data_IF_262799662654
#
_entry.id   IF_262799662654
#
_cell.length_a   1.000
_cell.length_b   1.000
_cell.length_c   1.000
_cell.angle_alpha   90.00
_cell.angle_beta   90.00
_cell.angle_gamma   90.00
#
_symmetry.space_group_name_H-M   'P 1'
#
loop_
_entity.id
_entity.type
_entity.pdbx_description
1 polymer ?
#
# COMPACT_ATOMS: atom_id res chain seq x y z
N UNK A 1 62.97 -19.56 -32.83
CA UNK A 1 61.58 -19.97 -31.99
C UNK A 1 60.69 -18.70 -33.12
N UNK A 2 59.02 -19.80 -33.21
CA UNK A 2 58.22 -19.08 -34.69
C UNK A 2 57.09 -18.05 -33.19
N UNK A 3 56.73 -16.53 -33.94
CA UNK A 3 55.97 -16.03 -33.47
C UNK A 3 54.81 -17.08 -33.67
N UNK A 4 53.69 -16.47 -32.59
CA UNK A 4 52.37 -17.20 -32.31
C UNK A 4 51.23 -16.43 -32.97
N UNK A 5 50.40 -16.88 -33.97
CA UNK A 5 49.98 -15.83 -34.27
C UNK A 5 48.47 -16.70 -34.02
N UNK A 6 47.51 -15.77 -33.77
CA UNK A 6 45.80 -16.28 -32.82
C UNK A 6 45.04 -15.25 -34.20
N UNK A 7 44.22 -15.85 -34.54
CA UNK A 7 42.95 -15.48 -35.26
C UNK A 7 41.90 -15.66 -34.49
N UNK A 8 41.18 -14.33 -33.69
CA UNK A 8 39.89 -14.17 -33.15
C UNK A 8 40.56 -15.01 -31.89
N UNK A 9 40.50 -16.45 -31.40
CA UNK A 9 40.04 -17.06 -30.72
C UNK A 9 40.98 -18.57 -30.77
N UNK A 10 41.72 -18.88 -31.75
CA UNK A 10 42.11 -19.93 -32.59
C UNK A 10 43.79 -19.66 -32.65
N UNK A 11 44.66 -20.50 -32.21
CA UNK A 11 45.70 -20.61 -32.64
C UNK A 11 46.18 -21.00 -34.56
N UNK A 12 46.57 -20.13 -35.15
CA UNK A 12 47.41 -20.43 -36.34
C UNK A 12 48.73 -21.19 -36.10
N UNK A 13 48.79 -22.24 -36.20
CA UNK A 13 50.11 -23.30 -36.69
C UNK A 13 50.57 -23.42 -38.20
N UNK A 14 51.88 -22.64 -38.18
CA UNK A 14 52.51 -22.94 -39.34
C UNK A 14 52.59 -21.73 -40.89
N UNK A 15 52.02 -20.91 -40.38
CA UNK A 15 51.79 -19.27 -41.14
C UNK A 15 53.34 -18.83 -40.67
N UNK A 16 54.10 -18.95 -41.95
CA UNK A 16 55.52 -18.13 -41.97
C UNK A 16 55.00 -16.46 -42.71
N UNK A 17 54.73 -15.40 -42.15
CA UNK A 17 54.75 -14.34 -43.08
C UNK A 17 55.91 -13.21 -42.67
N UNK A 18 56.90 -12.96 -43.12
CA UNK A 18 57.55 -11.61 -43.29
C UNK A 18 56.59 -10.57 -42.67
N UNK A 19 55.64 -9.79 -42.89
CA UNK A 19 55.04 -8.62 -43.15
C UNK A 19 53.54 -8.69 -42.73
N UNK A 20 52.64 -7.75 -42.23
CA UNK A 20 51.04 -8.28 -41.62
C UNK A 20 50.29 -8.11 -42.83
N UNK A 21 50.92 -6.64 -43.82
CA UNK A 21 50.50 -7.04 -45.18
C UNK A 21 50.15 -8.70 -45.61
N UNK A 22 50.99 -9.35 -45.85
CA UNK A 22 51.07 -10.78 -45.97
C UNK A 22 50.36 -11.75 -45.29
N UNK A 23 49.90 -11.61 -44.25
CA UNK A 23 49.41 -12.11 -43.19
C UNK A 23 48.13 -11.82 -43.24
N UNK A 24 47.45 -10.59 -43.48
CA UNK A 24 46.19 -10.02 -43.52
C UNK A 24 45.88 -11.02 -45.18
N UNK A 25 46.50 -11.28 -46.28
CA UNK A 25 46.00 -11.78 -47.67
C UNK A 25 45.94 -13.40 -47.12
N UNK A 26 46.63 -13.81 -46.59
CA UNK A 26 46.84 -15.03 -46.24
C UNK A 26 45.31 -15.48 -45.20
N UNK A 27 45.20 -14.59 -44.34
CA UNK A 27 43.69 -14.63 -43.44
C UNK A 27 42.74 -14.60 -44.32
N UNK A 28 42.66 -13.62 -45.38
CA UNK A 28 41.19 -12.71 -46.21
C UNK A 28 41.84 -13.76 -47.35
N UNK A 29 42.36 -15.04 -47.54
CA UNK A 29 42.25 -16.02 -48.87
C UNK A 29 41.64 -16.81 -48.02
N UNK A 30 42.10 -17.37 -46.79
CA UNK A 30 41.61 -18.89 -45.85
C UNK A 30 40.37 -18.56 -45.21
N UNK A 31 39.93 -17.27 -44.35
CA UNK A 31 38.49 -17.52 -43.84
C UNK A 31 37.68 -16.58 -45.02
N UNK A 32 37.90 -15.61 -46.12
CA UNK A 32 37.13 -15.15 -46.72
C UNK A 32 36.84 -13.71 -46.27
N UNK A 33 37.45 -13.39 -45.05
CA UNK A 33 37.05 -11.67 -44.72
C UNK A 33 38.29 -10.69 -45.47
N UNK A 34 37.60 -9.56 -45.85
CA UNK A 34 38.27 -8.74 -46.58
C UNK A 34 39.68 -7.87 -45.72
N UNK A 35 41.00 -7.96 -46.63
CA UNK A 35 41.73 -7.16 -45.74
C UNK A 35 41.68 -6.20 -44.92
N UNK A 36 40.66 -5.30 -45.14
CA UNK A 36 40.35 -3.93 -44.22
C UNK A 36 39.72 -3.86 -43.05
N UNK A 37 38.99 -5.32 -43.35
CA UNK A 37 38.33 -5.42 -42.19
C UNK A 37 38.98 -6.62 -40.87
N UNK A 38 40.07 -6.80 -41.12
CA UNK A 38 41.21 -6.99 -40.54
C UNK A 38 41.93 -6.20 -39.77
N UNK A 39 42.23 -6.51 -38.09
CA UNK A 39 42.70 -5.54 -37.43
C UNK A 39 43.78 -6.17 -36.94
N UNK A 40 45.07 -6.04 -36.79
CA UNK A 40 46.38 -7.16 -36.25
C UNK A 40 46.91 -6.27 -34.89
N UNK A 41 47.13 -6.88 -33.87
CA UNK A 41 47.74 -6.68 -32.75
C UNK A 41 48.80 -7.09 -32.57
N UNK A 42 50.13 -6.57 -31.82
CA UNK A 42 51.18 -7.24 -32.18
C UNK A 42 51.69 -7.40 -30.80
N UNK A 43 51.40 -7.85 -29.16
CA UNK A 43 52.10 -7.82 -28.02
C UNK A 43 51.03 -6.80 -27.42
N UNK A 44 49.56 -6.40 -27.91
CA UNK A 44 49.03 -5.65 -27.38
C UNK A 44 49.21 -4.68 -27.81
N UNK A 45 49.50 -4.14 -29.03
CA UNK A 45 49.96 -2.61 -29.76
C UNK A 45 49.41 -2.74 -31.13
N UNK A 46 48.70 -1.82 -31.47
CA UNK A 46 48.06 -1.59 -33.29
C UNK A 46 49.15 -2.09 -33.97
N UNK A 47 48.85 -3.05 -35.02
CA UNK A 47 50.31 -3.07 -36.03
C UNK A 47 49.84 -2.54 -36.94
N UNK A 48 50.77 -1.64 -38.17
CA UNK A 48 50.79 -0.75 -39.14
C UNK A 48 50.76 -2.13 -40.23
N UNK A 49 50.47 -2.16 -41.40
CA UNK A 49 50.52 -3.04 -42.37
C UNK A 49 52.44 -3.25 -42.44
N UNK A 50 53.20 -2.30 -43.27
CA UNK A 50 54.53 -2.33 -43.08
C UNK A 50 55.33 -2.90 -41.74
N UNK A 51 54.46 -3.48 -40.61
CA UNK A 51 55.24 -4.05 -39.20
C UNK A 51 56.24 -4.98 -39.83
N UNK A 52 57.18 -5.19 -39.65
CA UNK A 52 57.95 -6.81 -39.47
C UNK A 52 57.43 -7.85 -38.13
N UNK A 53 57.36 -8.56 -38.93
CA UNK A 53 56.19 -9.98 -37.92
C UNK A 53 58.01 -11.07 -37.60
N UNK A 54 58.98 -10.29 -38.27
CA UNK A 54 59.97 -11.19 -37.94
C UNK A 54 60.58 -11.45 -36.69
N UNK A 55 60.07 -10.61 -35.78
CA UNK A 55 60.88 -10.80 -34.07
C UNK A 55 60.47 -12.01 -33.65
N UNK A 56 61.19 -12.94 -32.84
CA UNK A 56 61.41 -14.77 -32.54
C UNK A 56 60.66 -14.54 -31.29
N UNK A 57 59.39 -13.97 -30.83
CA UNK A 57 58.87 -14.04 -29.94
C UNK A 57 57.71 -13.39 -29.56
N UNK A 58 57.30 -12.58 -30.82
CA UNK A 58 56.04 -11.65 -31.16
C UNK A 58 54.69 -12.63 -30.86
N UNK A 59 53.59 -12.19 -30.20
CA UNK A 59 52.34 -12.26 -30.16
C UNK A 59 51.40 -11.95 -31.02
N UNK A 60 51.09 -12.16 -31.83
CA UNK A 60 50.07 -11.72 -32.76
C UNK A 60 48.61 -12.08 -32.63
N UNK A 61 47.67 -11.18 -33.05
CA UNK A 61 46.38 -11.23 -32.75
C UNK A 61 46.23 -10.76 -33.96
N UNK A 62 44.85 -11.42 -35.10
CA UNK A 62 44.22 -10.97 -35.61
C UNK A 62 42.59 -10.73 -35.38
N UNK A 63 41.69 -9.80 -35.25
CA UNK A 63 40.45 -9.53 -35.06
C UNK A 63 39.44 -9.42 -36.24
N UNK A 64 38.42 -9.83 -36.55
CA UNK A 64 37.87 -9.15 -37.36
C UNK A 64 36.85 -7.99 -37.13
N UNK A 65 36.66 -6.80 -37.91
CA UNK A 65 35.94 -5.63 -37.54
C UNK A 65 34.77 -6.10 -37.97
N UNK A 66 33.61 -5.95 -37.35
CA UNK A 66 32.58 -5.98 -37.67
C UNK A 66 31.88 -4.93 -37.61
N UNK A 67 31.17 -4.33 -38.53
CA UNK A 67 30.23 -3.17 -39.32
C UNK A 67 28.98 -2.87 -38.09
N UNK A 68 29.41 -2.85 -37.12
CA UNK A 68 28.08 -2.53 -35.60
C UNK A 68 28.58 -1.51 -34.60
N UNK A 69 28.78 -0.35 -34.84
CA UNK A 69 28.30 0.67 -33.97
C UNK A 69 28.12 -0.28 -32.44
N UNK A 70 29.00 -0.35 -31.30
CA UNK A 70 28.44 -0.58 -29.99
C UNK A 70 27.85 0.27 -28.76
N UNK A 71 28.02 1.25 -30.11
CA UNK A 71 27.35 2.62 -29.30
C UNK A 71 26.33 3.01 -29.40
N UNK A 72 25.18 1.99 -29.52
CA UNK A 72 23.61 1.80 -29.30
C UNK A 72 23.16 1.92 -27.64
N UNK A 73 23.68 1.29 -27.02
CA UNK A 73 23.42 1.05 -25.75
C UNK A 73 23.83 2.03 -24.67
N UNK A 74 25.26 2.77 -25.06
CA UNK A 74 25.71 4.09 -24.76
C UNK A 74 24.96 5.39 -24.80
N UNK A 75 24.61 5.16 -25.74
CA UNK A 75 23.86 6.38 -26.62
C UNK A 75 22.19 6.37 -26.17
N UNK A 76 21.62 5.09 -25.92
CA UNK A 76 20.13 4.79 -24.83
C UNK A 76 20.25 5.31 -23.30
N UNK A 77 21.37 5.28 -22.60
CA UNK A 77 21.73 5.41 -21.21
C UNK A 77 22.21 6.87 -21.50
N UNK A 78 22.92 7.29 -22.40
CA UNK A 78 22.53 8.87 -22.27
C UNK A 78 21.12 9.70 -22.89
N UNK A 79 20.20 8.90 -23.28
CA UNK A 79 19.16 9.48 -24.03
C UNK A 79 17.89 9.29 -22.46
N UNK A 80 18.10 8.28 -21.66
CA UNK A 80 17.91 7.74 -20.87
C UNK A 80 17.64 8.76 -19.98
N UNK A 81 19.34 9.21 -19.12
CA UNK A 81 19.65 9.90 -18.32
C UNK A 81 19.42 10.97 -18.16
N UNK A 82 19.07 11.36 -19.37
CA UNK A 82 18.77 13.10 -19.85
C UNK A 82 17.17 13.22 -19.45
N UNK A 83 16.33 12.56 -19.33
CA UNK A 83 15.30 12.10 -18.85
C UNK A 83 14.79 11.84 -17.45
N UNK A 84 16.17 11.37 -17.01
CA UNK A 84 15.85 10.68 -15.81
C UNK A 84 16.25 12.36 -14.64
N UNK A 85 15.12 12.63 -14.36
CA UNK A 85 15.85 14.06 -13.18
C UNK A 85 16.41 13.82 -11.80
N UNK A 86 16.98 14.14 -11.69
CA UNK A 86 17.60 13.86 -10.12
C UNK A 86 16.41 13.29 -9.04
N UNK A 87 15.86 12.11 -8.71
CA UNK A 87 14.86 12.00 -7.76
C UNK A 87 15.50 12.81 -6.57
N UNK A 88 14.59 13.32 -5.88
CA UNK A 88 14.37 13.54 -4.33
C UNK A 88 14.31 12.91 -3.31
N UNK A 89 13.87 11.54 -3.11
CA UNK A 89 13.91 10.98 -2.77
C UNK A 89 15.27 10.37 -1.95
N UNK A 90 15.15 10.54 -0.64
CA UNK A 90 16.62 10.87 0.34
C UNK A 90 16.68 9.39 1.13
N UNK A 91 15.16 8.55 1.00
CA UNK A 91 15.17 7.68 2.07
C UNK A 91 16.26 6.65 1.53
N UNK A 92 16.92 6.30 0.44
CA UNK A 92 17.47 5.28 0.26
C UNK A 92 18.78 5.12 1.08
N UNK A 93 19.28 6.62 1.19
CA UNK A 93 20.37 7.43 1.98
C UNK A 93 20.50 6.51 3.12
N UNK A 94 21.52 5.85 4.00
CA UNK A 94 22.04 5.53 5.33
C UNK A 94 22.49 6.38 5.98
N UNK A 95 22.34 6.54 7.39
CA UNK A 95 22.86 7.34 8.39
C UNK A 95 24.43 6.65 8.77
N UNK A 96 24.65 7.43 9.84
CA UNK A 96 25.99 7.48 10.43
C UNK A 96 26.39 6.07 10.94
N UNK A 97 25.00 5.66 11.47
CA UNK A 97 25.03 4.16 12.18
C UNK A 97 24.57 3.07 11.07
N UNK A 98 24.39 3.43 10.12
CA UNK A 98 24.44 2.19 9.05
C UNK A 98 22.95 2.08 8.73
N UNK A 99 22.20 2.56 9.46
CA UNK A 99 20.16 1.96 8.93
C UNK A 99 20.01 3.05 7.88
N UNK A 100 18.50 3.18 6.78
CA UNK A 100 18.77 3.46 5.78
C UNK A 100 17.32 4.65 6.52
N UNK A 101 17.02 5.86 5.98
CA UNK A 101 16.68 6.57 6.55
C UNK A 101 14.99 6.43 6.41
N UNK A 102 14.93 5.39 5.04
CA UNK A 102 13.15 4.49 5.00
C UNK A 102 13.30 4.33 6.35
N UNK A 103 13.45 3.07 7.31
CA UNK A 103 13.41 2.56 8.49
C UNK A 103 13.02 3.41 9.54
N UNK A 104 14.18 4.49 9.76
CA UNK A 104 14.13 5.67 10.54
C UNK A 104 12.59 6.45 10.51
N UNK A 105 12.00 6.80 9.32
CA UNK A 105 10.79 7.75 9.04
C UNK A 105 9.34 6.51 9.00
N UNK A 106 9.90 5.09 8.94
CA UNK A 106 8.79 4.36 9.18
C UNK A 106 8.66 4.24 10.92
N UNK A 107 9.42 3.95 11.21
CA UNK A 107 9.60 3.96 12.87
C UNK A 107 8.97 5.26 13.75
N UNK A 108 9.54 6.02 13.25
CA UNK A 108 8.32 7.58 13.13
C UNK A 108 6.96 7.83 13.41
N UNK A 109 6.33 6.80 11.94
CA UNK A 109 5.51 7.24 11.36
C UNK A 109 4.39 6.33 12.46
N UNK A 110 5.16 4.72 12.57
CA UNK A 110 4.28 3.95 13.59
C UNK A 110 4.41 4.25 15.24
N UNK A 111 5.44 5.41 15.73
CA UNK A 111 5.32 5.79 16.72
C UNK A 111 3.92 6.99 17.00
N UNK A 112 4.34 7.96 15.89
CA UNK A 112 2.67 9.07 15.63
C UNK A 112 1.76 8.52 15.76
N UNK A 113 1.58 7.29 15.28
CA UNK A 113 0.42 6.18 14.89
C UNK A 113 0.03 5.97 16.26
N UNK A 114 0.68 5.72 16.89
CA UNK A 114 0.33 4.57 18.41
C UNK A 114 0.10 5.60 19.46
N UNK A 115 0.99 7.06 19.10
CA UNK A 115 0.59 7.97 20.27
C UNK A 115 -1.47 8.92 20.10
N UNK A 116 -1.52 9.24 18.93
CA UNK A 116 -2.66 9.04 18.33
C UNK A 116 -3.74 7.92 18.66
N UNK A 117 -2.89 6.70 18.92
CA UNK A 117 -4.31 6.08 19.15
C UNK A 117 -5.02 5.78 20.41
N UNK A 118 -4.39 5.91 21.39
CA UNK A 118 -4.73 6.36 22.83
C UNK A 118 -5.49 7.77 22.79
N UNK A 119 -5.35 8.98 22.25
CA UNK A 119 -6.08 10.06 21.94
C UNK A 119 -7.85 9.68 20.97
N UNK A 120 -7.64 8.72 20.22
CA UNK A 120 -8.71 8.05 19.50
C UNK A 120 -9.59 7.54 20.48
N UNK A 121 -8.73 6.77 21.28
CA UNK A 121 -9.77 5.64 22.33
C UNK A 121 -10.48 6.69 23.26
N UNK A 122 -9.56 7.75 23.91
CA UNK A 122 -10.14 8.44 24.55
C UNK A 122 -11.24 9.20 23.84
N UNK A 123 -11.46 9.83 22.95
CA UNK A 123 -12.33 10.84 22.48
C UNK A 123 -13.77 9.26 21.97
N UNK A 124 -13.42 8.24 21.40
CA UNK A 124 -14.37 7.48 21.17
C UNK A 124 -14.93 6.80 22.67
N UNK A 125 -14.02 6.58 23.46
CA UNK A 125 -14.77 6.30 25.07
C UNK A 125 -15.80 7.52 25.22
N UNK A 126 -15.59 8.97 25.25
CA UNK A 126 -16.28 10.29 25.58
C UNK A 126 -17.04 10.15 25.03
N UNK A 127 -17.18 9.83 23.52
CA UNK A 127 -18.20 9.89 22.29
C UNK A 127 -19.03 8.94 22.81
N UNK A 128 -18.96 7.63 23.00
CA UNK A 128 -19.74 6.43 23.80
C UNK A 128 -20.85 6.93 25.26
N UNK A 129 -19.51 7.97 26.02
CA UNK A 129 -20.08 8.15 27.47
C UNK A 129 -21.49 9.34 27.31
N UNK A 130 -20.76 10.50 26.21
CA UNK A 130 -21.72 10.99 26.19
C UNK A 130 -23.30 11.15 25.54
N UNK A 131 -23.24 9.90 24.44
CA UNK A 131 -24.63 9.20 23.75
C UNK A 131 -25.10 8.58 24.63
N UNK A 132 -24.16 7.47 25.79
CA UNK A 132 -25.40 6.72 26.77
C UNK A 132 -25.77 7.71 27.81
N UNK A 133 -25.44 9.03 28.14
CA UNK A 133 -25.85 10.26 29.27
C UNK A 133 -27.22 10.55 28.30
N UNK A 134 -27.09 10.88 27.37
CA UNK A 134 -28.00 11.54 26.31
C UNK A 134 -29.18 10.48 25.92
N UNK A 135 -29.17 8.85 26.14
CA UNK A 135 -29.45 7.97 25.78
C UNK A 135 -30.80 7.87 27.54
N UNK A 136 -30.10 7.91 28.43
CA UNK A 136 -30.43 7.65 29.83
C UNK A 136 -31.13 9.63 30.38
N UNK A 137 -30.80 10.27 29.84
CA UNK A 137 -31.34 11.61 30.01
C UNK A 137 -32.45 12.02 29.50
N UNK A 138 -34.00 11.38 30.35
CA UNK A 138 -35.40 11.86 29.97
C UNK A 138 -35.72 12.93 29.00
N UNK A 139 -35.95 12.57 27.94
CA UNK A 139 -36.76 13.73 26.69
C UNK A 139 -37.37 14.97 27.41
N UNK A 140 -36.59 16.16 27.17
CA UNK A 140 -37.10 16.89 27.93
C UNK A 140 -38.44 17.94 27.33
N UNK A 141 -39.47 17.23 27.02
CA UNK A 141 -40.47 17.67 25.86
C UNK A 141 -41.31 18.52 26.85
N UNK A 142 -41.10 19.95 26.96
CA UNK A 142 -41.90 20.96 27.57
C UNK A 142 -43.64 20.53 26.68
N UNK A 143 -44.35 20.05 26.99
CA UNK A 143 -45.71 20.48 26.53
C UNK A 143 -46.40 21.34 27.27
N UNK A 144 -46.74 22.04 27.15
CA UNK A 144 -47.68 23.31 27.96
C UNK A 144 -49.29 22.69 27.43
N UNK A 145 -49.44 21.90 28.95
CA UNK A 145 -50.51 20.81 28.75
C UNK A 145 -51.64 21.85 29.67
N UNK A 146 -52.99 21.49 29.29
CA UNK A 146 -54.03 22.43 30.30
C UNK A 146 -54.15 21.83 31.39
N UNK A 147 -54.22 22.95 32.27
CA UNK A 147 -54.29 21.98 33.88
C UNK A 147 -55.55 21.14 34.02
N UNK A 148 -56.63 21.36 33.67
CA UNK A 148 -57.60 20.21 33.20
C UNK A 148 -57.47 18.50 32.85
N UNK A 149 -56.56 18.61 31.76
CA UNK A 149 -56.24 17.38 31.44
C UNK A 149 -55.12 16.91 32.03
N UNK A 150 -54.30 17.61 32.78
CA UNK A 150 -53.26 17.20 33.69
C UNK A 150 -53.73 16.15 35.14
N UNK A 151 -55.21 16.90 35.39
CA UNK A 151 -55.51 16.24 36.67
C UNK A 151 -56.01 15.41 35.99
N UNK A 152 -56.77 15.04 35.10
CA UNK A 152 -57.18 13.87 34.32
C UNK A 152 -56.11 12.80 34.23
N UNK A 153 -55.23 13.14 33.83
CA UNK A 153 -53.63 12.23 33.74
C UNK A 153 -53.65 11.81 34.93
N UNK A 154 -53.56 12.09 36.15
CA UNK A 154 -52.95 11.69 37.03
C UNK A 154 -53.90 11.09 38.12
N UNK A 155 -55.63 11.36 37.42
CA UNK A 155 -56.47 10.56 38.28
C UNK A 155 -56.65 8.87 37.37
N UNK A 156 -56.46 9.40 36.11
CA UNK A 156 -56.42 7.95 35.38
C UNK A 156 -55.70 6.42 36.19
N UNK A 157 -54.66 6.70 36.44
CA UNK A 157 -53.57 5.34 37.36
C UNK A 157 -54.63 4.59 38.35
N UNK A 158 -55.53 5.86 39.30
CA UNK A 158 -56.04 5.68 40.46
C UNK A 158 -57.20 5.40 40.16
N UNK A 159 -58.02 5.78 39.14
CA UNK A 159 -58.94 5.03 38.67
C UNK A 159 -59.10 3.74 37.97
N UNK A 160 -58.07 3.49 37.07
CA UNK A 160 -57.81 1.84 36.88
C UNK A 160 -57.22 0.70 37.80
N UNK A 161 -56.81 1.53 38.68
CA UNK A 161 -56.78 1.00 40.10
C UNK A 161 -58.00 0.39 40.77
N UNK A 162 -58.91 1.59 41.03
CA UNK A 162 -60.11 1.35 41.69
C UNK A 162 -60.84 0.63 41.26
N UNK A 163 -60.84 0.46 39.77
CA UNK A 163 -61.72 0.01 38.71
C UNK A 163 -61.33 -2.16 38.41
N UNK A 164 -60.08 -2.03 38.47
CA UNK A 164 -59.36 -3.63 38.64
C UNK A 164 -59.84 -4.31 40.38
N UNK A 165 -59.74 -3.11 41.13
CA UNK A 165 -59.67 -3.57 42.57
C UNK A 165 -61.24 -4.35 43.25
N UNK A 166 -62.30 -2.88 42.31
CA UNK A 166 -63.68 -3.52 42.43
C UNK A 166 -64.16 -4.43 41.77
N UNK A 167 -63.38 -4.72 40.38
CA UNK A 167 -63.60 -6.18 39.39
C UNK A 167 -63.25 -7.07 40.08
N UNK A 168 -62.21 -7.48 41.36
CA UNK A 168 -61.44 -8.54 41.72
C UNK A 168 -62.16 -8.53 42.80
N UNK A 169 -63.02 -7.63 43.66
CA UNK A 169 -64.08 -8.29 44.71
C UNK A 169 -64.95 -8.20 44.72
N UNK A 170 -65.70 -7.79 43.43
CA UNK A 170 -67.20 -8.74 42.54
C UNK A 170 -66.87 -9.94 41.98
N UNK A 171 -65.71 -10.34 41.76
CA UNK A 171 -65.43 -11.88 41.27
C UNK A 171 -65.23 -12.41 42.48
N UNK A 172 -65.09 -11.97 43.79
CA UNK A 172 -64.25 -12.58 44.66
C UNK A 172 -65.66 -12.82 45.73
N UNK A 173 -66.78 -12.21 45.41
CA UNK A 173 -67.97 -11.81 45.80
C UNK A 173 -69.34 -13.00 45.58
N UNK A 174 -69.26 -12.77 43.88
CA UNK A 174 -69.49 -13.61 43.18
C UNK A 174 -69.30 -15.37 43.04
N UNK A 175 -69.90 -15.91 44.49
CA UNK A 175 -69.93 -17.20 45.01
C UNK A 175 -71.03 -18.68 43.51
N UNK A 176 -71.40 -17.38 42.08
CA UNK A 176 -71.68 -17.99 41.01
C UNK A 176 -71.31 -17.92 39.76
N UNK A 177 -70.08 -19.06 39.40
CA UNK A 177 -69.62 -19.14 38.34
C UNK A 177 -70.53 -18.31 37.38
N UNK A 178 -69.91 -17.59 36.44
CA UNK A 178 -70.21 -16.95 35.07
C UNK A 178 -69.71 -17.91 33.93
N UNK A 179 -70.01 -19.24 33.80
CA UNK A 179 -70.14 -19.93 32.63
C UNK A 179 -70.56 -18.93 31.20
N UNK A 180 -69.48 -18.28 30.40
CA UNK A 180 -69.77 -17.36 29.13
C UNK A 180 -70.26 -18.69 28.06
N UNK A 181 -71.63 -18.44 27.87
CA UNK A 181 -72.44 -19.44 27.07
C UNK A 181 -71.34 -18.75 25.57
N UNK A 182 -70.40 -19.64 25.34
CA UNK A 182 -69.72 -19.28 23.70
C UNK A 182 -70.96 -20.21 22.57
N UNK A 183 -71.53 -19.29 21.86
CA UNK A 183 -72.65 -19.29 21.04
C UNK A 183 -71.44 -19.14 19.60
N UNK A 184 -71.06 -20.78 19.46
CA UNK A 184 -70.32 -20.73 17.95
C UNK A 184 -70.88 -20.23 16.80
N UNK A 185 -70.15 -19.09 16.30
CA UNK A 185 -70.44 -18.70 15.06
C UNK A 185 -68.84 -18.73 14.28
N UNK A 186 -68.72 -18.87 13.57
CA UNK A 186 -67.27 -19.40 13.05
C UNK A 186 -66.91 -17.96 12.17
N UNK A 187 -66.01 -17.49 12.29
CA UNK A 187 -65.07 -16.48 11.65
C UNK A 187 -63.59 -16.74 11.77
N UNK A 188 -62.93 -17.26 10.60
CA UNK A 188 -61.15 -17.32 10.71
C UNK A 188 -60.46 -16.17 10.92
N UNK A 189 -60.22 -15.82 12.27
CA UNK A 189 -58.42 -15.21 11.96
C UNK A 189 -57.33 -15.74 13.03
N UNK A 190 -56.22 -14.98 12.44
CA UNK A 190 -55.13 -15.56 13.14
C UNK A 190 -55.00 -15.30 14.25
N UNK A 191 -54.08 -15.83 14.72
CA UNK A 191 -53.59 -15.32 16.37
C UNK A 191 -51.94 -15.40 16.36
N UNK A 192 -51.33 -14.80 16.18
CA UNK A 192 -49.71 -14.06 16.47
C UNK A 192 -50.59 -12.78 17.82
N UNK A 193 -49.49 -12.95 18.73
CA UNK A 193 -48.73 -11.69 18.96
C UNK A 193 -47.77 -12.31 19.59
N UNK A 194 -46.10 -12.08 18.84
CA UNK A 194 -45.04 -11.76 19.90
C UNK A 194 -44.93 -10.51 20.31
N UNK A 195 -44.70 -10.24 21.25
CA UNK A 195 -44.38 -9.03 22.24
C UNK A 195 -43.14 -8.98 21.49
N UNK A 196 -43.45 -7.64 20.62
CA UNK A 196 -42.12 -6.90 19.91
C UNK A 196 -40.71 -6.28 20.77
N UNK A 197 -40.88 -6.30 21.81
CA UNK A 197 -40.32 -5.47 22.79
C UNK A 197 -38.43 -6.71 22.89
N UNK A 198 -38.26 -7.96 22.91
CA UNK A 198 -37.28 -8.58 23.16
C UNK A 198 -35.90 -8.61 22.06
N UNK A 199 -36.35 -8.04 20.88
CA UNK A 199 -35.59 -8.91 19.84
C UNK A 199 -34.30 -7.55 19.45
N UNK A 200 -34.58 -6.57 20.46
CA UNK A 200 -33.74 -5.45 19.98
C UNK A 200 -32.56 -5.05 20.54
N UNK A 201 -32.21 -5.51 22.21
CA UNK A 201 -31.39 -5.36 22.74
C UNK A 201 -30.36 -5.88 22.99
N UNK A 202 -30.52 -7.00 22.15
CA UNK A 202 -29.38 -8.25 21.68
C UNK A 202 -28.66 -8.39 21.33
N UNK A 203 -28.82 -7.29 20.03
CA UNK A 203 -27.85 -7.87 18.93
C UNK A 203 -26.58 -6.34 18.75
N UNK A 204 -26.46 -5.27 19.49
CA UNK A 204 -25.80 -3.84 18.97
C UNK A 204 -24.43 -4.23 19.97
N UNK A 205 -24.06 -5.37 20.01
CA UNK A 205 -22.84 -5.40 20.62
C UNK A 205 -21.43 -6.42 19.56
N UNK A 206 -21.34 -6.04 18.56
CA UNK A 206 -20.32 -6.26 18.16
C UNK A 206 -20.11 -6.42 16.40
N UNK A 207 -20.33 -4.95 15.80
CA UNK A 207 -19.54 -4.71 14.66
C UNK A 207 -18.75 -3.54 14.78
N UNK A 208 -17.14 -4.15 15.01
CA UNK A 208 -16.08 -3.08 14.52
C UNK A 208 -16.11 -3.65 13.25
N UNK A 209 -16.44 -2.69 12.50
CA UNK A 209 -16.07 -2.10 10.70
C UNK A 209 -14.66 -1.86 10.66
N UNK A 210 -13.74 -2.83 10.13
CA UNK A 210 -12.61 -2.65 9.85
C UNK A 210 -12.36 -2.54 8.46
N UNK A 211 -12.27 -1.63 7.80
CA UNK A 211 -12.28 -1.69 6.36
C UNK A 211 -10.88 -1.80 6.06
N UNK A 212 -10.64 -2.95 5.08
CA UNK A 212 -9.97 -3.25 4.31
C UNK A 212 -10.08 -2.90 3.08
N UNK A 213 -9.48 -1.61 2.27
CA UNK A 213 -9.51 -1.71 1.26
C UNK A 213 -8.33 -2.32 0.19
N UNK A 214 -8.82 -3.09 -0.88
CA UNK A 214 -7.65 -4.32 -1.30
C UNK A 214 -7.91 -3.06 -2.99
N UNK A 215 -6.28 -3.37 -2.85
CA UNK A 215 -5.83 -2.07 -4.45
C UNK A 215 -6.19 -2.84 -5.64
N UNK A 216 -7.05 -2.08 -6.02
CA UNK A 216 -6.45 -2.49 -8.38
C UNK A 216 -6.07 -1.37 -9.13
N UNK A 217 -5.13 -1.30 -9.49
CA UNK A 217 -4.21 -0.84 -10.84
C UNK A 217 -4.76 -0.13 -11.68
N UNK A 218 -4.78 1.17 -12.17
CA UNK A 218 -4.19 1.96 -13.63
C UNK A 218 -4.74 3.58 -13.40
N UNK A 219 -4.03 4.09 -13.31
CA UNK A 219 -3.33 5.29 -14.45
C UNK A 219 -4.20 6.93 -14.42
N UNK A 220 -3.23 7.30 -14.30
CA UNK A 220 -3.20 8.79 -14.71
C UNK A 220 -3.81 10.05 -13.37
N UNK A 221 -3.55 11.05 -13.15
CA UNK A 221 -2.46 12.54 -13.32
C UNK A 221 -4.08 13.21 -12.06
N UNK A 222 -3.44 13.88 -11.29
CA UNK A 222 -2.81 14.56 -10.96
C UNK A 222 -3.03 15.74 -9.69
N UNK A 223 -1.24 15.78 -9.28
CA UNK A 223 -0.99 16.24 -8.10
C UNK A 223 -1.90 16.61 -7.04
N UNK A 224 -1.46 16.51 -5.72
CA UNK A 224 -1.20 17.54 -4.53
C UNK A 224 -0.54 16.70 -3.17
N UNK A 225 0.51 16.88 -3.17
CA UNK A 225 1.45 16.35 -2.06
C UNK A 225 1.85 17.84 -0.65
N UNK A 226 0.75 17.66 -0.07
CA UNK A 226 1.27 18.66 1.46
C UNK A 226 2.56 18.51 1.99
N UNK A 227 3.54 19.15 1.84
CA UNK A 227 4.92 19.40 2.05
C UNK A 227 4.94 19.49 3.94
N UNK A 228 4.00 18.05 4.88
CA UNK A 228 4.69 18.41 6.58
C UNK A 228 6.20 18.92 6.70
N UNK A 229 6.47 20.18 6.28
CA UNK A 229 7.58 21.08 6.51
C UNK A 229 7.96 21.27 8.23
N UNK A 230 8.11 20.22 9.30
CA UNK A 230 8.51 20.80 10.54
C UNK A 230 10.26 20.07 10.66
N UNK A 231 11.13 21.90 10.54
CA UNK A 231 12.75 21.85 11.32
C UNK A 231 12.36 22.59 12.55
N UNK A 232 12.63 21.68 13.17
CA UNK A 232 13.38 22.04 14.45
C UNK A 232 14.73 22.71 14.35
N UNK A 233 14.83 23.75 14.64
CA UNK A 233 16.19 24.68 14.76
C UNK A 233 16.30 24.93 16.35
N UNK A 234 17.25 24.10 16.93
CA UNK A 234 17.39 24.77 18.53
C UNK A 234 18.71 25.45 18.22
N UNK A 235 18.91 26.12 18.65
CA UNK A 235 19.92 26.92 19.22
C UNK A 235 20.41 27.45 20.08
N UNK A 236 20.99 26.74 20.85
CA UNK A 236 21.85 26.81 22.02
C UNK A 236 23.04 28.13 22.14
N UNK A 237 22.87 29.04 21.92
CA UNK A 237 24.16 30.16 22.31
C UNK A 237 24.03 30.24 23.67
N UNK A 238 24.86 30.02 24.51
CA UNK A 238 25.42 30.12 25.52
C UNK A 238 26.46 31.27 25.99
N UNK A 239 26.01 32.12 26.03
CA UNK A 239 27.19 33.48 26.61
C UNK A 239 27.11 33.10 28.31
N UNK A 240 28.46 32.99 28.82
CA UNK A 240 29.10 33.22 29.78
C UNK A 240 30.22 32.48 29.95
#
# INVERSE_FOLDING_TARGET
MASTIYFENHILSNIQCTDVSDLKSIISSQYGVHSDDLFVVINGKKAIDESSLLNSNNVVRIFTRLVGGKGGFGSMLRAIGAQIEKTTNREACRDLSGRRLRDINEEKRLRKWLEGQDEREREAVERKQKKLERLIAEPKIKVNLNPEYEKEREELPERVSAAVDAGWQAAGSSKEGTKRKIEANQSKNKKKPKLWIDAELSDCSSLSEDEEEELKINTAQTVSTDSGNESDRVSECSKA
#
